data_IF_488221310215
#
_entry.id   IF_488221310215
#
_cell.length_a   1.000
_cell.length_b   1.000
_cell.length_c   1.000
_cell.angle_alpha   90.00
_cell.angle_beta   90.00
_cell.angle_gamma   90.00
#
_symmetry.space_group_name_H-M   'P 1'
#
loop_
_entity.id
_entity.type
_entity.pdbx_description
1 polymer ?
#
# COMPACT_ATOMS: atom_id res chain seq x y z
N UNK A 1 12.89 -11.30 -8.71
CA UNK A 1 11.62 -10.69 -8.75
C UNK A 1 11.49 -8.99 -8.69
N UNK A 2 11.37 -9.05 -9.58
CA UNK A 2 11.10 -7.38 -9.96
C UNK A 2 10.27 -6.85 -9.69
N UNK A 3 10.51 -5.10 -9.15
CA UNK A 3 9.82 -4.39 -8.72
C UNK A 3 9.12 -3.32 -9.97
N UNK A 4 7.71 -3.46 -10.09
CA UNK A 4 7.41 -3.22 -12.07
C UNK A 4 6.59 -1.24 -11.33
N UNK A 5 7.11 0.00 -12.49
CA UNK A 5 6.68 1.15 -11.94
C UNK A 5 5.58 1.41 -13.07
N UNK A 6 4.02 2.26 -13.21
CA UNK A 6 3.17 1.99 -13.84
C UNK A 6 3.66 3.38 -14.23
N UNK A 7 3.36 3.55 -15.63
CA UNK A 7 3.22 4.56 -16.74
C UNK A 7 1.69 5.39 -17.20
N UNK A 8 1.21 5.23 -16.57
CA UNK A 8 -0.86 6.10 -16.52
C UNK A 8 -1.30 5.19 -17.91
N UNK A 9 -2.00 3.58 -17.32
CA UNK A 9 -2.74 3.43 -18.45
C UNK A 9 -3.53 3.86 -19.71
N UNK A 10 -3.16 3.51 -20.53
CA UNK A 10 -4.05 3.72 -22.00
C UNK A 10 -4.93 2.64 -22.30
N UNK A 11 -6.25 2.83 -21.49
CA UNK A 11 -6.91 1.31 -22.16
C UNK A 11 -7.80 1.77 -23.40
N UNK A 12 -7.70 1.16 -23.96
CA UNK A 12 -9.23 1.17 -25.14
C UNK A 12 -9.95 0.16 -24.77
N UNK A 13 -11.55 1.00 -24.76
CA UNK A 13 -12.34 0.53 -24.57
C UNK A 13 -12.61 -0.39 -25.52
N UNK A 14 -13.09 -1.88 -25.36
CA UNK A 14 -14.65 -2.90 -26.24
C UNK A 14 -15.82 -2.35 -25.54
N UNK A 15 -15.99 -1.20 -26.76
CA UNK A 15 -17.51 -1.03 -26.15
C UNK A 15 -18.56 -2.19 -26.73
N UNK A 16 -18.76 -2.99 -25.43
CA UNK A 16 -19.63 -4.17 -25.48
C UNK A 16 -20.83 -3.80 -24.51
N UNK A 17 -22.22 -3.61 -25.37
CA UNK A 17 -23.78 -3.73 -24.49
C UNK A 17 -24.41 -2.44 -25.21
N UNK A 18 -24.69 -2.48 -26.37
CA UNK A 18 -26.01 -2.02 -27.18
C UNK A 18 -26.47 -3.29 -26.86
N UNK A 19 -27.83 -4.16 -26.16
CA UNK A 19 -28.52 -5.06 -26.50
C UNK A 19 -28.97 -5.81 -25.14
N UNK A 20 -30.18 -5.33 -24.87
CA UNK A 20 -31.48 -5.84 -24.24
C UNK A 20 -32.13 -5.03 -23.16
N UNK A 21 -33.40 -4.43 -23.66
CA UNK A 21 -34.50 -3.98 -23.03
C UNK A 21 -35.35 -5.25 -22.63
N UNK A 22 -34.70 -5.22 -21.00
CA UNK A 22 -35.48 -6.35 -20.35
C UNK A 22 -35.38 -5.32 -18.91
N UNK A 23 -36.30 -5.45 -17.96
CA UNK A 23 -36.52 -4.67 -16.75
C UNK A 23 -35.11 -4.49 -16.03
N UNK A 24 -34.52 -3.22 -15.84
CA UNK A 24 -33.19 -2.89 -15.72
C UNK A 24 -33.19 -3.10 -13.73
N UNK A 25 -33.11 -4.07 -13.46
CA UNK A 25 -32.96 -4.88 -11.68
C UNK A 25 -31.89 -3.64 -11.47
N UNK A 26 -32.52 -2.30 -10.53
CA UNK A 26 -31.33 -1.34 -10.07
C UNK A 26 -29.90 -2.35 -9.05
N UNK A 27 -29.29 -2.28 -9.60
CA UNK A 27 -27.61 -3.14 -8.49
C UNK A 27 -28.04 -1.86 -7.39
N UNK A 28 -28.05 -2.66 -6.40
CA UNK A 28 -27.67 -1.93 -4.80
C UNK A 28 -26.27 -2.29 -4.32
N UNK A 29 -24.98 -1.17 -4.72
CA UNK A 29 -23.81 -2.29 -4.36
C UNK A 29 -22.80 -2.61 -5.63
N UNK A 30 -22.02 -3.35 -5.26
CA UNK A 30 -20.98 -3.53 -6.44
C UNK A 30 -19.42 -3.53 -6.48
N UNK A 31 -18.81 -3.89 -7.31
CA UNK A 31 -17.54 -2.76 -7.65
C UNK A 31 -17.97 -1.75 -8.61
N UNK A 32 -16.85 -0.40 -8.23
CA UNK A 32 -17.15 0.37 -8.99
C UNK A 32 -16.45 0.32 -10.45
N UNK A 33 -17.38 0.60 -11.59
CA UNK A 33 -16.83 0.47 -12.76
C UNK A 33 -15.32 1.42 -12.77
N UNK A 34 -14.72 0.20 -14.20
CA UNK A 34 -13.35 0.79 -14.30
C UNK A 34 -13.47 2.42 -14.70
N UNK A 35 -13.03 3.42 -14.18
CA UNK A 35 -12.75 4.48 -14.38
C UNK A 35 -12.44 5.37 -15.75
N UNK A 36 -12.76 5.91 -16.34
CA UNK A 36 -12.01 7.47 -17.86
C UNK A 36 -10.83 7.73 -16.87
N UNK A 37 -9.56 7.14 -17.20
CA UNK A 37 -8.22 7.55 -16.31
C UNK A 37 -8.33 8.88 -17.19
N UNK A 38 -8.44 9.90 -16.55
CA UNK A 38 -8.12 11.61 -16.29
C UNK A 38 -6.44 11.41 -16.36
N UNK A 39 -5.56 12.09 -17.09
CA UNK A 39 -4.26 11.33 -17.03
C UNK A 39 -3.88 12.43 -15.78
N UNK A 40 -4.19 12.98 -14.41
CA UNK A 40 -4.55 13.35 -13.16
C UNK A 40 -4.18 12.44 -12.32
N UNK A 41 -2.83 12.72 -11.85
CA UNK A 41 -1.95 11.71 -10.90
C UNK A 41 -2.35 12.20 -9.33
N UNK A 42 -3.27 11.63 -8.08
CA UNK A 42 -3.17 12.16 -6.96
C UNK A 42 -2.35 12.55 -6.50
N UNK A 43 -1.10 11.92 -6.52
CA UNK A 43 -0.26 12.11 -5.92
C UNK A 43 1.20 12.38 -6.48
N UNK A 44 1.40 13.57 -7.22
CA UNK A 44 2.14 14.28 -8.14
C UNK A 44 3.85 13.56 -7.74
N UNK A 45 3.75 13.76 -6.52
CA UNK A 45 5.46 13.53 -6.14
C UNK A 45 5.82 12.13 -5.37
N UNK A 46 5.07 11.03 -5.24
CA UNK A 46 5.26 9.86 -4.54
C UNK A 46 5.99 9.07 -5.75
N UNK A 47 6.93 8.30 -5.44
CA UNK A 47 6.86 7.10 -6.16
C UNK A 47 5.92 6.15 -6.34
N UNK A 48 5.46 5.74 -7.59
CA UNK A 48 4.40 4.91 -8.74
C UNK A 48 4.76 3.48 -8.86
N UNK A 49 4.02 2.53 -8.35
CA UNK A 49 4.34 1.28 -8.36
C UNK A 49 2.90 0.48 -8.95
N UNK A 50 2.75 -0.54 -9.05
CA UNK A 50 1.36 -1.08 -9.65
C UNK A 50 1.14 -1.80 -8.24
N UNK A 51 1.26 -2.21 -7.47
CA UNK A 51 0.93 -2.62 -5.79
C UNK A 51 1.87 -2.22 -4.86
N UNK A 52 0.72 -2.42 -3.43
CA UNK A 52 1.26 -2.09 -2.32
C UNK A 52 2.13 -3.23 -1.66
N UNK A 53 2.03 -4.21 -2.20
CA UNK A 53 3.69 -5.37 -1.76
C UNK A 53 4.56 -4.49 -2.55
N UNK A 54 4.55 -4.05 -3.71
CA UNK A 54 5.52 -3.73 -4.51
C UNK A 54 5.86 -2.62 -3.66
N UNK A 55 5.61 -1.71 -3.39
CA UNK A 55 6.13 -0.57 -2.21
C UNK A 55 6.51 -1.00 -1.22
N UNK A 56 5.76 -2.06 -0.26
CA UNK A 56 6.82 -2.33 0.72
C UNK A 56 7.99 -3.03 0.21
N UNK A 57 8.21 -3.95 -0.54
CA UNK A 57 8.87 -4.41 -0.88
C UNK A 57 10.40 -3.62 -1.18
N UNK A 58 9.99 -2.26 -2.01
CA UNK A 58 10.82 -1.18 -2.10
C UNK A 58 11.32 -0.56 -0.77
N UNK A 59 10.50 -0.46 -0.01
CA UNK A 59 11.44 0.18 1.32
C UNK A 59 11.91 -0.92 1.75
N UNK A 60 12.02 -2.02 2.15
CA UNK A 60 12.54 -3.53 2.90
C UNK A 60 13.60 -3.51 2.00
N UNK A 61 13.84 -3.49 0.66
CA UNK A 61 15.09 -3.36 -0.12
C UNK A 61 16.29 -1.94 -0.21
N UNK A 62 15.39 -0.85 -0.52
CA UNK A 62 16.28 0.29 -0.33
C UNK A 62 16.55 0.55 1.57
N UNK A 63 16.01 0.11 2.40
CA UNK A 63 16.62 0.34 3.20
C UNK A 63 17.25 -0.85 4.03
N UNK A 64 17.49 -2.01 3.30
CA UNK A 64 18.72 -2.54 3.91
C UNK A 64 17.34 -3.77 5.44
N UNK A 65 16.57 -3.41 5.04
CA UNK A 65 15.72 -4.36 6.18
C UNK A 65 15.85 -6.11 5.69
N UNK A 66 16.15 -6.39 7.27
CA UNK A 66 15.82 -7.49 7.35
C UNK A 66 14.92 -8.42 8.14
N UNK A 67 14.35 -8.01 8.52
CA UNK A 67 13.11 -8.52 9.80
C UNK A 67 12.23 -7.15 9.84
N UNK A 68 11.01 -7.88 9.60
CA UNK A 68 9.45 -7.32 9.74
C UNK A 68 8.75 -7.60 10.97
N UNK A 69 8.30 -6.94 11.85
CA UNK A 69 7.42 -7.42 12.64
C UNK A 69 5.80 -6.86 12.12
N UNK A 70 4.86 -7.08 11.97
CA UNK A 70 3.62 -7.30 11.39
C UNK A 70 2.68 -7.76 12.21
N UNK A 71 0.89 -6.95 12.18
CA UNK A 71 -0.21 -7.46 12.86
C UNK A 71 -0.91 -9.10 12.49
N UNK A 72 -1.00 -9.67 13.38
CA UNK A 72 -1.79 -10.90 12.91
C UNK A 72 -3.03 -10.75 12.15
N UNK A 73 -3.61 -9.49 12.28
CA UNK A 73 -4.87 -8.68 11.64
C UNK A 73 -4.23 -8.57 10.22
N UNK A 74 -3.81 -8.99 9.31
CA UNK A 74 -3.06 -8.79 8.36
C UNK A 74 -3.93 -9.74 7.05
N UNK A 75 -3.63 -9.27 5.35
CA UNK A 75 -3.94 -9.99 4.29
C UNK A 75 -2.60 -10.87 4.22
N UNK A 76 -3.07 -12.17 3.92
CA UNK A 76 -1.80 -13.21 3.72
C UNK A 76 -1.25 -12.62 2.48
N UNK A 77 -1.67 -12.05 1.91
CA UNK A 77 -0.83 -11.60 0.35
C UNK A 77 0.24 -10.72 0.67
N UNK A 78 0.39 -10.48 2.43
CA UNK A 78 1.90 -9.73 2.81
C UNK A 78 2.63 -10.61 3.04
N UNK A 79 1.95 -11.26 4.16
CA UNK A 79 3.16 -12.56 4.09
C UNK A 79 3.73 -13.49 3.46
N UNK A 80 2.86 -13.86 2.38
CA UNK A 80 3.43 -14.75 1.29
C UNK A 80 4.68 -13.99 0.39
N UNK A 81 4.16 -12.58 0.39
CA UNK A 81 5.25 -11.84 -0.28
C UNK A 81 6.43 -11.63 0.24
N UNK A 82 6.53 -11.46 1.62
CA UNK A 82 7.79 -11.51 2.97
C UNK A 82 8.23 -13.00 2.43
N UNK A 83 7.57 -14.30 2.88
CA UNK A 83 8.11 -15.22 2.86
C UNK A 83 8.28 -15.70 1.03
N UNK A 84 8.02 -15.51 0.17
CA UNK A 84 8.48 -15.39 -1.47
C UNK A 84 9.90 -14.60 -1.31
N UNK A 85 10.06 -13.75 -0.56
CA UNK A 85 11.67 -12.96 -0.71
C UNK A 85 12.68 -13.04 0.05
N UNK A 86 11.88 -14.69 1.27
CA UNK A 86 12.85 -14.63 1.86
C UNK A 86 13.37 -13.76 3.14
N UNK A 87 12.31 -12.91 3.53
CA UNK A 87 12.41 -11.69 4.74
C UNK A 87 11.86 -12.64 6.19
N UNK A 88 12.64 -12.43 7.10
CA UNK A 88 11.86 -12.55 8.31
C UNK A 88 10.87 -11.96 9.04
N UNK A 89 10.09 -12.58 9.27
CA UNK A 89 9.03 -11.85 9.96
C UNK A 89 8.42 -12.53 11.20
N UNK A 90 8.00 -11.51 12.27
CA UNK A 90 7.24 -11.78 13.13
C UNK A 90 5.45 -11.19 13.28
N UNK A 91 5.01 -11.45 14.31
CA UNK A 91 3.57 -11.36 14.29
C UNK A 91 3.63 -10.49 15.63
N UNK A 92 3.05 -9.64 15.73
CA UNK A 92 2.55 -8.84 16.71
C UNK A 92 0.52 -8.76 17.14
N UNK A 93 0.36 -8.70 18.15
CA UNK A 93 -1.44 -8.32 18.36
C UNK A 93 -1.67 -6.93 18.32
N UNK A 94 -2.83 -6.53 18.13
CA UNK A 94 -3.22 -5.47 17.82
C UNK A 94 -4.29 -5.10 19.14
N UNK A 95 -4.52 -3.72 19.99
CA UNK A 95 -5.97 -3.65 20.62
C UNK A 95 -7.16 -3.62 20.25
N UNK A 96 -8.20 -3.04 21.10
CA UNK A 96 -9.59 -2.71 20.82
C UNK A 96 -9.25 -1.55 19.83
N UNK A 97 -8.70 -0.91 19.41
CA UNK A 97 -7.89 0.48 19.13
C UNK A 97 -7.39 0.45 17.58
N UNK A 98 -6.83 -0.60 17.09
CA UNK A 98 -5.93 -0.94 16.69
C UNK A 98 -4.32 -0.81 16.49
N UNK A 99 -4.37 -0.44 18.01
CA UNK A 99 -2.93 0.18 18.00
C UNK A 99 -1.81 -1.10 18.41
N UNK A 100 -0.55 -1.26 17.92
CA UNK A 100 0.40 -2.42 18.57
C UNK A 100 0.32 -2.59 19.66
N UNK A 101 0.28 -3.66 20.22
CA UNK A 101 0.80 -4.53 21.27
C UNK A 101 1.95 -4.90 21.06
N UNK A 102 3.20 -4.04 20.98
CA UNK A 102 4.80 -4.69 21.07
C UNK A 102 5.42 -3.88 21.88
N UNK A 103 6.10 -4.48 22.89
CA UNK A 103 6.93 -4.21 23.83
C UNK A 103 8.41 -3.91 23.89
N UNK A 104 8.91 -4.82 22.37
CA UNK A 104 10.13 -4.90 22.61
C UNK A 104 11.13 -3.10 21.50
N UNK A 105 12.37 -3.07 21.60
CA UNK A 105 13.46 -2.31 20.96
C UNK A 105 13.35 -3.48 19.27
N UNK A 106 13.05 -2.08 18.48
CA UNK A 106 13.49 -2.67 16.87
C UNK A 106 14.65 -2.12 16.39
N UNK A 107 15.43 -3.00 15.87
CA UNK A 107 16.96 -2.76 15.28
C UNK A 107 17.12 -1.55 14.07
N UNK A 108 17.84 -1.40 14.16
CA UNK A 108 18.28 -0.90 12.93
C UNK A 108 17.82 -1.43 11.31
N UNK A 109 18.20 -2.78 11.31
CA UNK A 109 17.68 -3.45 10.01
C UNK A 109 16.34 -4.01 10.38
N UNK A 110 15.53 -3.78 11.16
CA UNK A 110 14.46 -4.23 11.66
C UNK A 110 12.99 -2.71 11.54
N UNK A 111 12.37 -3.65 11.08
CA UNK A 111 10.98 -2.48 10.83
C UNK A 111 9.26 -2.95 11.64
N UNK A 112 8.70 -2.23 12.00
CA UNK A 112 7.19 -2.65 12.16
C UNK A 112 6.58 -1.86 10.86
N UNK A 113 6.14 -2.73 10.77
CA UNK A 113 4.61 -2.72 9.64
C UNK A 113 3.40 -2.20 10.52
N UNK A 114 3.43 -0.88 10.42
CA UNK A 114 2.15 -0.27 11.36
C UNK A 114 0.42 -0.34 9.93
N UNK A 115 -0.50 -0.63 10.52
CA UNK A 115 -1.19 -0.55 9.47
C UNK A 115 -2.46 0.45 9.77
N UNK A 116 -2.58 1.48 9.16
CA UNK A 116 -3.43 2.28 9.63
C UNK A 116 -5.00 1.80 9.11
N UNK A 117 -5.61 0.59 10.03
CA UNK A 117 -7.24 0.15 9.73
C UNK A 117 -8.23 0.84 9.68
N UNK A 118 -8.77 1.31 8.21
CA UNK A 118 -10.17 1.99 8.36
C UNK A 118 -9.81 3.28 8.37
N UNK A 119 -8.57 3.76 8.44
CA UNK A 119 -8.31 5.39 8.44
C UNK A 119 -8.28 6.28 9.97
N UNK A 120 -8.34 5.06 11.05
CA UNK A 120 -8.28 4.98 12.05
C UNK A 120 -7.26 5.74 12.95
N UNK A 121 -6.27 6.34 12.71
CA UNK A 121 -5.14 6.51 13.18
C UNK A 121 -4.85 8.36 12.95
N UNK A 122 -5.06 8.83 13.54
CA UNK A 122 -4.49 10.48 13.46
C UNK A 122 -2.74 10.65 13.88
N UNK A 123 -2.89 12.08 12.64
CA UNK A 123 -1.30 12.35 12.46
C UNK A 123 -0.45 12.12 13.56
N UNK A 124 -1.06 12.92 14.81
CA UNK A 124 -0.46 13.17 16.22
C UNK A 124 -0.29 11.38 17.10
N UNK A 125 -1.44 10.61 16.41
CA UNK A 125 -1.32 9.17 16.67
C UNK A 125 -0.23 8.41 16.35
N UNK A 126 -0.10 8.67 14.71
CA UNK A 126 1.04 7.78 14.22
C UNK A 126 2.51 8.58 14.32
N UNK A 127 2.52 9.82 14.85
CA UNK A 127 3.85 10.42 15.27
C UNK A 127 4.22 9.86 16.84
N UNK A 128 3.20 9.78 17.26
CA UNK A 128 3.42 9.39 18.98
C UNK A 128 4.02 7.49 18.50
N UNK A 129 3.82 6.42 17.81
CA UNK A 129 4.02 5.63 17.68
C UNK A 129 5.26 5.53 16.82
N UNK A 130 5.44 6.46 16.06
CA UNK A 130 6.80 6.78 15.27
C UNK A 130 7.69 6.86 16.33
N UNK A 131 7.58 7.75 17.31
CA UNK A 131 8.48 8.50 18.22
C UNK A 131 9.17 7.11 19.04
N UNK A 132 7.94 6.41 19.75
CA UNK A 132 7.91 5.17 20.32
C UNK A 132 8.98 3.67 19.81
N UNK A 133 8.55 3.31 18.08
CA UNK A 133 8.47 2.32 17.62
C UNK A 133 10.56 2.88 16.90
N UNK A 134 10.62 4.37 16.34
CA UNK A 134 11.85 4.56 15.86
C UNK A 134 11.38 4.40 14.03
N UNK A 135 11.21 2.66 14.26
CA UNK A 135 11.31 2.26 12.68
C UNK A 135 10.20 1.69 12.38
N UNK A 136 9.01 2.91 11.48
CA UNK A 136 7.93 2.13 11.11
C UNK A 136 7.71 2.39 9.55
N UNK A 137 6.75 1.61 9.21
CA UNK A 137 6.45 1.94 7.76
C UNK A 137 4.74 2.08 7.74
N UNK A 138 4.38 2.87 7.11
CA UNK A 138 2.79 2.99 7.15
C UNK A 138 2.19 2.57 6.29
N UNK A 139 1.24 1.72 6.38
CA UNK A 139 0.59 0.96 5.59
C UNK A 139 -1.02 1.59 5.19
N UNK A 140 -0.91 3.04 4.38
CA UNK A 140 -2.29 3.96 4.28
C UNK A 140 -3.00 2.33 3.24
N UNK A 141 -3.15 1.62 3.02
CA UNK A 141 -4.15 1.42 2.30
C UNK A 141 -5.53 1.55 2.40
N UNK A 142 -5.75 1.94 3.23
CA UNK A 142 -7.34 2.09 3.86
C UNK A 142 -7.45 3.40 4.06
N UNK A 143 -6.19 4.28 3.77
CA UNK A 143 -6.40 5.87 3.90
C UNK A 143 -6.37 5.95 2.65
N UNK A 144 -6.18 6.57 1.60
CA UNK A 144 -5.80 7.30 -0.12
C UNK A 144 -5.37 8.51 0.68
N UNK A 145 -6.05 9.22 1.47
CA UNK A 145 -6.63 10.80 1.44
C UNK A 145 -5.72 11.41 2.58
N UNK A 146 -5.56 10.60 3.53
CA UNK A 146 -4.16 11.34 4.67
C UNK A 146 -3.02 11.43 4.03
N UNK A 147 -2.54 12.24 4.08
CA UNK A 147 -1.18 12.93 3.42
C UNK A 147 -0.01 12.25 4.30
N UNK A 148 0.86 11.74 3.49
CA UNK A 148 2.21 11.26 4.13
C UNK A 148 2.97 12.39 5.01
N UNK A 149 3.42 11.72 6.34
CA UNK A 149 3.89 12.50 7.14
C UNK A 149 5.25 12.37 6.78
N UNK A 150 6.05 13.71 6.99
CA UNK A 150 7.65 13.46 6.84
C UNK A 150 8.36 12.56 7.17
N UNK A 151 9.07 11.85 7.00
CA UNK A 151 9.95 11.10 7.60
C UNK A 151 9.46 9.74 8.03
N UNK A 152 8.64 9.58 7.37
CA UNK A 152 7.53 8.37 7.53
C UNK A 152 7.34 7.41 6.23
N UNK A 153 7.91 6.18 5.77
CA UNK A 153 8.02 5.26 4.82
C UNK A 153 5.76 5.21 4.45
N UNK A 154 5.29 5.70 3.92
CA UNK A 154 4.23 5.83 3.82
C UNK A 154 3.61 4.55 2.54
N UNK A 155 2.73 3.58 2.02
CA UNK A 155 2.39 3.08 1.62
C UNK A 155 0.54 3.60 0.95
N UNK A 156 0.47 3.49 0.25
CA UNK A 156 -1.37 3.72 -0.69
C UNK A 156 -1.34 2.77 -1.82
N UNK A 157 -2.94 2.43 -1.70
CA UNK A 157 -3.23 1.58 -2.80
C UNK A 157 -4.56 2.05 -3.33
N UNK A 158 -4.43 2.23 -4.32
CA UNK A 158 -5.21 3.23 -5.53
C UNK A 158 -6.34 2.13 -5.75
N UNK A 159 -6.18 1.33 -5.94
CA UNK A 159 -7.79 0.20 -6.21
C UNK A 159 -8.42 0.02 -5.20
N UNK A 160 -8.10 0.26 -3.95
CA UNK A 160 -9.70 0.47 -3.09
C UNK A 160 -10.41 1.87 -3.33
N UNK A 161 -9.95 2.67 -3.99
CA UNK A 161 -10.80 4.37 -4.01
C UNK A 161 -10.78 4.28 -5.45
N UNK A 162 -10.00 3.73 -6.16
CA UNK A 162 -10.68 4.32 -7.70
C UNK A 162 -10.81 2.45 -8.55
N UNK A 163 -11.60 2.75 -9.81
CA UNK A 163 -11.95 1.79 -10.27
C UNK A 163 -10.49 1.42 -11.50
N UNK A 164 -9.35 1.27 -10.95
CA UNK A 164 -8.26 0.94 -11.38
C UNK A 164 -7.84 -0.75 -10.99
N UNK A 165 -7.32 -0.78 -12.48
CA UNK A 165 -6.95 -2.36 -11.44
C UNK A 165 -5.64 -2.73 -10.81
N UNK A 166 -4.50 -1.94 -10.58
CA UNK A 166 -3.66 -2.01 -9.66
C UNK A 166 -2.91 -0.56 -9.40
N UNK A 167 -2.32 -0.12 -9.08
CA UNK A 167 -1.55 0.84 -8.78
C UNK A 167 -1.31 0.91 -7.21
N UNK A 168 -0.18 1.80 -6.69
CA UNK A 168 0.35 2.00 -5.46
C UNK A 168 0.84 3.43 -5.44
N UNK A 169 1.00 4.23 -4.36
CA UNK A 169 2.03 5.09 -4.50
C UNK A 169 2.66 5.05 -2.94
N UNK A 170 3.74 5.23 -3.48
CA UNK A 170 5.08 5.58 -2.10
C UNK A 170 5.90 6.10 -1.54
N UNK A 171 5.27 7.08 -0.42
CA UNK A 171 6.36 8.22 0.02
C UNK A 171 7.63 7.31 1.08
N UNK A 172 8.32 7.97 0.42
CA UNK A 172 9.58 7.38 1.09
C UNK A 172 10.57 8.82 0.86
N UNK A 173 11.97 8.79 1.72
CA UNK A 173 12.82 9.30 1.68
C UNK A 173 14.09 8.46 1.36
N UNK A 174 14.14 7.25 0.83
CA UNK A 174 15.19 6.46 0.11
C UNK A 174 14.99 5.82 -1.39
N UNK A 175 15.92 6.52 -2.04
CA UNK A 175 15.58 5.73 -2.85
C UNK A 175 16.19 4.33 -3.42
N UNK A 176 15.60 3.21 -4.18
CA UNK A 176 16.36 2.13 -4.35
C UNK A 176 17.23 2.24 -5.66
N UNK A 177 18.15 1.44 -5.54
CA UNK A 177 19.55 1.82 -6.57
C UNK A 177 19.63 1.17 -7.79
N UNK A 178 18.70 -0.30 -7.30
CA UNK A 178 17.87 -1.03 -8.77
C UNK A 178 17.43 0.03 -9.66
N UNK A 179 17.41 -0.16 -10.92
CA UNK A 179 16.19 0.39 -11.94
C UNK A 179 14.81 -0.58 -11.88
N UNK A 180 13.99 0.22 -11.87
CA UNK A 180 12.58 -0.63 -11.73
C UNK A 180 12.03 -1.11 -13.30
N UNK A 181 11.76 -2.25 -13.50
CA UNK A 181 11.36 -2.56 -14.44
C UNK A 181 9.77 -1.65 -14.69
N UNK A 182 9.19 -1.51 -15.93
CA UNK A 182 8.02 -0.65 -16.43
C UNK A 182 7.42 -1.47 -16.71
N UNK A 183 5.84 -1.96 -15.97
CA UNK A 183 4.77 -2.86 -15.49
C UNK A 183 3.63 -2.49 -17.29
N UNK A 184 4.36 -3.25 -18.13
CA UNK A 184 3.39 -2.96 -20.01
C UNK A 184 2.08 -4.04 -19.96
N UNK A 185 1.68 -4.35 -19.01
CA UNK A 185 1.28 -5.71 -19.10
C UNK A 185 -1.12 -5.05 -19.12
#
# INVERSE_FOLDING_TARGET
NSIYVNKGLKFKYLRCLELLKGDVMREIGGYFGLEQLINNEYYTKLVRLNTSRNAFLYVLKSKEIRKVYIPYYLCDSVTDMLKKNSYEFEYYKIDKDFIPIFNREIGEDEILYLVNFYGQLSNEKILQLKHKYKQIILDNTHDLFQKPLNGIDTIYSCRKFFGVSDGAYLSTNKNLSEELEMDTS
#
